data_IF_948252194678
#
_entry.id   IF_948252194678
#
_cell.length_a   1.000
_cell.length_b   1.000
_cell.length_c   1.000
_cell.angle_alpha   90.00
_cell.angle_beta   90.00
_cell.angle_gamma   90.00
#
_symmetry.space_group_name_H-M   'P 1'
#
loop_
_entity.id
_entity.type
_entity.pdbx_description
1 polymer ?
#
# COMPACT_ATOMS: atom_id res chain seq x y z
N UNK A 1 -7.02 65.68 40.02
CA UNK A 1 -5.43 66.47 39.71
C UNK A 1 -4.36 65.28 39.70
N UNK A 2 -3.44 65.43 39.19
CA UNK A 2 -2.09 64.54 39.17
C UNK A 2 -2.83 62.97 38.78
N UNK A 3 -2.15 62.34 37.28
CA UNK A 3 -0.65 62.51 37.00
C UNK A 3 0.16 62.13 38.34
N UNK A 4 0.89 60.71 37.82
CA UNK A 4 1.43 60.23 36.78
C UNK A 4 2.09 58.50 37.11
N UNK A 5 3.03 57.97 36.03
CA UNK A 5 3.44 57.25 36.05
C UNK A 5 3.82 55.72 36.96
N UNK A 6 4.08 54.65 36.50
CA UNK A 6 5.00 54.33 35.82
C UNK A 6 4.61 52.95 35.28
N UNK A 7 4.14 52.71 33.45
CA UNK A 7 5.18 51.89 33.26
C UNK A 7 5.89 50.89 33.52
N UNK A 8 6.23 49.94 33.28
CA UNK A 8 6.61 48.55 33.59
C UNK A 8 6.17 47.29 33.16
N UNK A 9 5.27 47.13 32.02
CA UNK A 9 5.17 45.70 31.24
C UNK A 9 6.07 45.59 30.27
N UNK A 10 7.16 45.38 30.75
CA UNK A 10 7.96 44.44 29.82
C UNK A 10 7.79 43.39 28.72
N UNK A 11 7.54 43.80 27.56
CA UNK A 11 6.99 42.90 26.66
C UNK A 11 8.05 42.56 26.67
N UNK A 12 8.02 40.96 26.81
CA UNK A 12 9.47 40.33 26.40
C UNK A 12 9.01 39.05 25.20
N UNK A 13 9.01 40.26 24.35
CA UNK A 13 9.25 39.75 22.83
C UNK A 13 10.14 38.62 23.09
N UNK A 14 10.36 37.54 23.49
CA UNK A 14 10.91 36.25 23.04
C UNK A 14 10.81 36.30 21.70
N UNK A 15 12.14 37.23 20.87
CA UNK A 15 12.47 36.64 19.39
C UNK A 15 13.12 35.55 19.53
N UNK A 16 12.17 34.61 19.90
CA UNK A 16 13.07 32.97 19.03
C UNK A 16 13.61 33.22 17.87
N UNK A 17 14.84 33.35 17.33
CA UNK A 17 15.12 33.12 15.99
C UNK A 17 14.50 31.79 15.78
N UNK A 18 13.50 32.01 14.42
CA UNK A 18 12.85 31.32 13.79
C UNK A 18 13.99 30.86 12.78
N UNK A 19 14.99 30.20 13.36
CA UNK A 19 15.46 29.63 12.99
C UNK A 19 14.64 28.52 11.77
N UNK A 20 14.66 28.84 10.51
CA UNK A 20 13.97 27.95 9.55
C UNK A 20 15.60 27.36 9.07
N UNK A 21 15.60 26.41 9.82
CA UNK A 21 17.18 25.11 9.27
C UNK A 21 15.50 24.77 8.71
N UNK A 22 15.32 24.59 7.14
CA UNK A 22 15.05 23.94 5.96
C UNK A 22 15.13 22.88 7.06
N UNK A 23 14.14 22.31 7.49
CA UNK A 23 14.19 20.26 7.95
C UNK A 23 14.96 19.75 6.51
N UNK A 24 15.91 19.63 6.27
CA UNK A 24 17.02 18.82 5.49
C UNK A 24 15.60 17.52 5.79
N UNK A 25 14.63 17.37 4.62
CA UNK A 25 13.88 15.94 4.64
C UNK A 25 14.57 14.64 5.24
N UNK A 26 14.00 14.17 5.98
CA UNK A 26 14.26 12.77 6.24
C UNK A 26 14.70 12.15 5.61
N UNK A 27 15.80 11.84 5.20
CA UNK A 27 15.89 10.92 3.85
C UNK A 27 16.25 9.59 4.83
N UNK A 28 15.21 8.58 4.84
CA UNK A 28 15.07 7.55 5.43
C UNK A 28 15.86 6.43 4.43
N UNK A 29 17.11 5.99 4.54
CA UNK A 29 17.85 5.23 3.74
C UNK A 29 17.29 4.08 3.62
N UNK A 30 17.19 3.23 3.23
CA UNK A 30 16.68 1.55 3.28
C UNK A 30 17.84 0.89 4.22
N UNK A 31 17.04 0.72 5.19
CA UNK A 31 17.57 -0.23 6.64
C UNK A 31 17.73 -1.45 6.80
N UNK A 32 18.65 -2.26 5.81
CA UNK A 32 18.62 -3.52 6.14
C UNK A 32 18.77 -3.62 7.55
N UNK A 33 17.62 -4.75 8.39
CA UNK A 33 17.52 -4.94 9.58
C UNK A 33 19.11 -5.26 10.20
N UNK A 34 19.73 -4.42 10.89
CA UNK A 34 21.59 -4.94 11.54
C UNK A 34 21.01 -6.45 12.43
N UNK A 35 21.97 -7.44 11.77
CA UNK A 35 22.09 -8.96 12.57
C UNK A 35 21.38 -9.87 11.40
N UNK A 36 20.96 -10.33 10.79
CA UNK A 36 20.62 -11.23 9.79
C UNK A 36 21.53 -11.20 8.52
N UNK A 37 22.68 -12.13 8.62
CA UNK A 37 23.13 -12.34 7.19
C UNK A 37 22.56 -12.83 6.43
N UNK A 38 22.63 -11.96 5.00
CA UNK A 38 21.66 -12.50 3.95
C UNK A 38 22.78 -13.27 3.37
N UNK A 39 21.59 -14.19 2.86
CA UNK A 39 22.12 -15.90 2.30
C UNK A 39 22.19 -15.93 0.77
N UNK A 40 21.07 -15.23 0.48
CA UNK A 40 20.54 -15.21 -0.89
C UNK A 40 19.51 -13.85 -1.53
N UNK A 41 19.00 -13.90 -2.37
CA UNK A 41 18.37 -12.56 -2.54
C UNK A 41 17.74 -13.30 -3.94
N UNK A 42 16.19 -12.72 -3.81
CA UNK A 42 15.53 -13.27 -5.26
C UNK A 42 14.94 -12.16 -5.71
N UNK A 43 15.16 -11.59 -7.34
CA UNK A 43 14.82 -10.57 -8.29
C UNK A 43 13.90 -11.02 -8.92
N UNK A 44 12.75 -10.31 -8.74
CA UNK A 44 11.48 -10.52 -9.50
C UNK A 44 10.89 -9.22 -10.02
N UNK A 45 10.82 -9.92 -11.63
CA UNK A 45 10.39 -8.84 -12.55
C UNK A 45 9.45 -9.64 -13.03
N UNK A 46 8.12 -9.01 -12.14
CA UNK A 46 6.84 -9.86 -13.04
C UNK A 46 6.30 -11.39 -12.82
N UNK A 47 6.27 -12.14 -12.96
CA UNK A 47 6.37 -13.67 -13.42
C UNK A 47 8.10 -14.06 -13.20
N UNK A 48 8.85 -13.77 -13.58
CA UNK A 48 10.03 -13.80 -13.88
C UNK A 48 11.11 -13.75 -12.43
N UNK A 49 11.69 -14.39 -12.19
CA UNK A 49 12.78 -14.72 -10.66
C UNK A 49 13.80 -15.14 -11.14
N UNK A 50 14.78 -14.58 -10.79
CA UNK A 50 16.12 -15.37 -10.36
C UNK A 50 16.49 -15.33 -8.88
N UNK A 51 17.47 -16.08 -8.61
CA UNK A 51 17.97 -16.35 -7.12
C UNK A 51 19.27 -15.97 -7.45
N UNK A 52 19.77 -15.06 -6.85
CA UNK A 52 21.15 -14.45 -6.71
C UNK A 52 21.48 -15.25 -5.21
N UNK A 53 22.87 -15.86 -5.23
CA UNK A 53 23.74 -16.43 -4.59
C UNK A 53 25.14 -16.05 -4.30
N UNK A 54 25.91 -15.71 -4.97
CA UNK A 54 26.85 -15.24 -5.08
C UNK A 54 27.50 -13.82 -4.16
N UNK A 55 27.97 -14.16 -2.76
CA UNK A 55 28.33 -12.77 -2.01
C UNK A 55 28.68 -11.65 -2.64
N UNK A 56 29.57 -11.84 -3.99
CA UNK A 56 30.02 -10.74 -4.42
C UNK A 56 28.82 -9.60 -5.43
N UNK A 57 27.76 -10.47 -5.73
CA UNK A 57 26.69 -9.92 -6.60
C UNK A 57 25.50 -9.54 -5.41
N UNK A 58 25.17 -10.10 -4.23
CA UNK A 58 24.43 -9.92 -2.65
C UNK A 58 25.12 -8.77 -2.69
N UNK A 59 26.36 -8.44 -2.02
CA UNK A 59 26.71 -7.29 -1.66
C UNK A 59 26.76 -6.10 -2.54
N UNK A 60 26.51 -6.17 -3.90
CA UNK A 60 26.43 -5.06 -5.06
C UNK A 60 24.80 -4.96 -4.87
N UNK A 61 23.80 -5.50 -4.87
CA UNK A 61 22.41 -5.16 -4.60
C UNK A 61 22.58 -4.86 -3.21
N UNK A 62 23.31 -5.16 -1.88
CA UNK A 62 22.99 -4.39 -1.31
C UNK A 62 23.47 -2.95 -1.28
N UNK A 63 24.33 -2.79 -1.58
CA UNK A 63 24.90 -1.11 -1.72
C UNK A 63 23.97 -0.71 -2.84
N UNK A 64 23.44 -1.19 -3.89
CA UNK A 64 23.11 -0.92 -4.42
C UNK A 64 21.45 0.03 -3.94
N UNK A 65 20.71 -0.51 -3.32
CA UNK A 65 19.69 -0.50 -2.81
C UNK A 65 19.95 0.39 -1.23
N UNK A 66 20.96 0.59 -0.58
CA UNK A 66 21.23 0.79 0.30
C UNK A 66 21.85 2.31 0.34
N UNK A 67 21.97 2.46 -1.05
CA UNK A 67 22.22 4.00 -1.70
C UNK A 67 21.45 4.96 -2.42
N UNK A 68 19.81 3.88 -2.62
CA UNK A 68 19.00 4.44 -2.67
C UNK A 68 18.05 5.61 -1.69
N UNK A 69 18.26 7.03 -1.90
CA UNK A 69 17.51 8.27 -1.41
C UNK A 69 16.08 7.73 -1.46
N UNK A 70 15.43 7.72 -0.02
CA UNK A 70 13.94 7.74 -0.27
C UNK A 70 13.23 9.29 0.01
N UNK A 71 12.21 9.79 -1.12
CA UNK A 71 12.45 10.88 -0.67
C UNK A 71 10.46 10.41 -0.61
N UNK A 72 9.81 11.23 0.81
CA UNK A 72 8.62 11.55 1.02
C UNK A 72 8.27 11.88 -0.26
N UNK A 73 7.17 10.67 -0.48
CA UNK A 73 5.82 11.40 -1.92
C UNK A 73 5.27 12.53 -2.09
N UNK A 74 5.53 13.43 -2.54
CA UNK A 74 4.76 14.61 -2.24
C UNK A 74 3.83 14.71 -3.59
N UNK A 75 2.55 14.28 -3.29
CA UNK A 75 1.36 13.81 -4.12
C UNK A 75 0.95 15.06 -5.25
N UNK A 76 1.62 16.31 -5.28
CA UNK A 76 1.29 17.53 -5.98
C UNK A 76 1.93 17.48 -6.97
N UNK A 77 3.20 16.31 -7.28
CA UNK A 77 3.89 16.24 -8.33
C UNK A 77 2.86 15.07 -9.32
N UNK A 78 2.09 15.32 -9.75
CA UNK A 78 1.44 14.61 -10.59
C UNK A 78 1.86 14.10 -12.20
N UNK A 79 2.88 12.92 -11.64
CA UNK A 79 3.58 13.03 -13.28
C UNK A 79 3.02 11.45 -13.51
N UNK A 80 2.49 11.61 -14.40
CA UNK A 80 1.66 10.68 -15.55
C UNK A 80 2.04 9.64 -15.39
N UNK A 81 1.56 8.58 -14.22
CA UNK A 81 2.14 6.93 -13.77
C UNK A 81 1.50 6.54 -15.19
N UNK A 82 2.33 5.98 -16.11
CA UNK A 82 2.15 5.16 -17.19
C UNK A 82 1.86 3.39 -16.13
N UNK A 83 0.74 3.66 -17.13
CA UNK A 83 -0.15 2.46 -16.65
C UNK A 83 0.07 0.75 -17.24
N UNK A 84 1.13 0.53 -16.66
CA UNK A 84 2.00 -0.60 -16.82
C UNK A 84 3.51 -0.73 -17.12
N UNK A 85 3.17 -1.29 -15.54
CA UNK A 85 4.94 -1.83 -15.53
C UNK A 85 5.04 -2.91 -14.58
N UNK A 86 5.25 -4.12 -14.85
CA UNK A 86 6.24 -5.15 -13.59
C UNK A 86 6.53 -4.83 -12.74
N UNK A 87 5.81 -4.89 -11.27
CA UNK A 87 6.41 -5.02 -10.10
C UNK A 87 7.76 -5.48 -10.22
N UNK A 88 9.08 -4.67 -10.16
CA UNK A 88 10.27 -5.44 -9.66
C UNK A 88 10.50 -5.53 -8.01
N UNK A 89 10.41 -6.28 -7.87
CA UNK A 89 10.95 -6.88 -6.30
C UNK A 89 12.06 -7.59 -5.92
N UNK A 90 12.19 -6.64 -4.97
CA UNK A 90 13.52 -7.67 -4.61
C UNK A 90 13.70 -7.64 -2.85
N UNK A 91 13.60 -9.50 -2.66
CA UNK A 91 13.48 -10.36 -1.33
C UNK A 91 15.30 -10.26 -0.90
N UNK A 92 15.33 -10.37 0.40
CA UNK A 92 16.13 -10.48 1.23
C UNK A 92 16.44 -11.56 2.08
N UNK A 93 16.82 -12.54 1.53
CA UNK A 93 16.34 -14.13 2.66
C UNK A 93 17.75 -14.55 3.38
N UNK A 94 17.61 -14.93 4.82
CA UNK A 94 19.01 -15.26 5.45
C UNK A 94 19.17 -16.73 5.20
N UNK A 95 19.90 -17.74 6.17
CA UNK A 95 20.11 -19.10 5.80
C UNK A 95 18.78 -19.82 6.66
N UNK A 96 17.95 -19.69 7.05
CA UNK A 96 16.93 -20.26 7.32
C UNK A 96 15.58 -19.98 6.58
N UNK A 97 16.20 -19.11 5.47
CA UNK A 97 14.51 -19.03 4.19
C UNK A 97 13.74 -17.92 4.35
N UNK A 98 14.11 -17.29 5.88
CA UNK A 98 13.50 -16.25 6.59
C UNK A 98 13.34 -14.90 5.17
N UNK A 99 12.48 -14.42 5.12
CA UNK A 99 12.85 -13.21 4.39
C UNK A 99 13.48 -12.28 5.49
N UNK A 100 14.35 -11.45 5.45
CA UNK A 100 14.95 -10.42 6.16
C UNK A 100 14.28 -8.89 5.39
N UNK A 101 14.38 -8.71 4.39
CA UNK A 101 14.16 -7.38 3.79
C UNK A 101 13.17 -7.83 2.49
N UNK A 102 12.33 -6.67 2.55
CA UNK A 102 11.50 -6.83 0.97
C UNK A 102 11.54 -5.65 0.62
N UNK A 103 11.28 -4.91 -0.98
CA UNK A 103 11.20 -3.97 -1.58
C UNK A 103 10.88 -4.32 -2.91
N UNK A 104 9.77 -3.19 -3.53
CA UNK A 104 9.02 -3.52 -4.61
C UNK A 104 9.61 -2.09 -4.96
N UNK A 105 8.81 -2.26 -6.16
CA UNK A 105 9.52 -0.97 -7.30
C UNK A 105 8.61 -0.75 -8.37
N UNK A 106 7.96 0.22 -8.42
CA UNK A 106 7.10 0.34 -9.73
C UNK A 106 7.44 2.18 -10.25
N UNK A 107 8.03 1.66 -11.88
CA UNK A 107 8.28 2.93 -11.93
C UNK A 107 8.99 4.25 -10.83
N UNK A 108 9.50 5.15 -11.28
CA UNK A 108 10.07 6.17 -9.94
C UNK A 108 9.64 6.14 -8.68
N UNK A 109 8.81 4.81 -7.79
CA UNK A 109 8.53 5.14 -6.33
C UNK A 109 8.74 3.64 -6.33
N UNK A 110 9.15 3.70 -4.82
CA UNK A 110 9.93 2.36 -4.46
C UNK A 110 8.76 2.20 -2.71
N UNK A 111 8.43 0.61 -3.05
CA UNK A 111 7.40 0.63 -1.53
C UNK A 111 8.24 -0.52 -0.37
N UNK A 112 8.35 0.23 0.38
CA UNK A 112 8.82 -0.13 2.11
C UNK A 112 8.52 -0.13 3.11
N UNK A 113 8.79 -0.31 3.93
CA UNK A 113 8.48 -0.19 5.48
C UNK A 113 6.52 0.15 5.34
N UNK A 114 5.75 -0.25 4.63
CA UNK A 114 4.31 -0.38 4.19
C UNK A 114 4.44 1.18 3.35
N UNK A 115 5.00 1.86 2.92
CA UNK A 115 4.63 3.29 2.67
C UNK A 115 5.99 3.51 1.25
N UNK A 116 4.93 4.46 0.15
CA UNK A 116 5.55 4.67 -0.92
C UNK A 116 6.30 5.94 -0.74
N UNK A 117 7.48 6.16 -1.10
CA UNK A 117 8.74 6.86 -1.37
C UNK A 117 8.97 7.41 -3.16
N UNK A 118 9.22 8.11 -3.47
CA UNK A 118 9.54 8.73 -4.57
C UNK A 118 11.19 8.48 -4.37
N UNK A 119 11.61 7.84 -5.77
CA UNK A 119 12.85 7.80 -6.09
C UNK A 119 13.42 8.62 -7.25
N UNK A 120 14.77 8.66 -7.61
CA UNK A 120 15.57 8.79 -8.94
C UNK A 120 15.18 7.79 -9.46
N UNK A 121 14.84 7.46 -10.44
CA UNK A 121 14.61 6.86 -12.33
C UNK A 121 16.23 6.12 -12.37
N UNK A 122 17.19 7.17 -12.07
CA UNK A 122 18.44 6.12 -12.17
C UNK A 122 18.55 5.18 -11.46
N UNK A 123 18.02 4.95 -10.24
CA UNK A 123 18.13 3.66 -9.45
C UNK A 123 17.35 2.50 -9.82
N UNK A 124 16.41 3.11 -11.03
CA UNK A 124 15.65 1.94 -11.36
C UNK A 124 16.07 1.51 -12.69
N UNK A 125 17.10 2.04 -13.23
CA UNK A 125 18.04 1.85 -14.61
C UNK A 125 19.09 1.01 -13.77
N UNK A 126 19.86 1.43 -13.03
CA UNK A 126 21.20 0.48 -11.92
C UNK A 126 20.14 -1.15 -11.44
N UNK A 127 19.32 -0.80 -10.94
CA UNK A 127 19.10 -2.63 -10.25
C UNK A 127 18.31 -3.25 -11.44
N UNK A 128 17.67 -2.75 -13.26
CA UNK A 128 17.36 -3.45 -14.01
C UNK A 128 18.81 -3.83 -14.84
N UNK A 129 19.54 -2.83 -15.34
CA UNK A 129 21.19 -3.45 -15.56
C UNK A 129 21.76 -4.69 -14.79
N UNK A 130 21.56 -4.60 -13.63
CA UNK A 130 21.93 -5.50 -12.20
C UNK A 130 21.19 -7.04 -12.82
N UNK A 131 19.67 -6.74 -12.90
CA UNK A 131 18.94 -8.16 -13.49
C UNK A 131 19.08 -8.72 -14.53
N UNK A 132 19.46 -8.00 -15.72
CA UNK A 132 19.97 -8.35 -16.99
C UNK A 132 21.38 -8.93 -16.73
N UNK A 133 22.28 -7.96 -16.23
CA UNK A 133 23.81 -8.57 -16.48
C UNK A 133 23.96 -9.78 -15.51
N UNK A 134 23.08 -9.97 -14.49
CA UNK A 134 23.35 -11.12 -13.33
C UNK A 134 23.05 -12.22 -14.23
N UNK A 135 24.02 -12.95 -14.63
CA UNK A 135 23.80 -14.70 -15.21
C UNK A 135 23.04 -15.55 -14.80
N UNK A 136 22.28 -15.55 -13.79
CA UNK A 136 21.78 -16.63 -13.23
C UNK A 136 20.40 -16.63 -13.85
N UNK A 137 19.93 -18.22 -13.90
CA UNK A 137 18.99 -19.19 -14.63
C UNK A 137 17.81 -18.38 -13.98
N UNK A 138 16.78 -17.88 -14.79
CA UNK A 138 15.55 -16.93 -15.11
C UNK A 138 14.95 -18.68 -14.65
N UNK A 139 13.63 -18.24 -13.67
CA UNK A 139 12.39 -18.85 -13.80
C UNK A 139 11.08 -18.69 -13.60
N UNK A 140 9.97 -19.14 -13.84
CA UNK A 140 9.04 -18.75 -13.63
C UNK A 140 8.05 -18.80 -12.15
N UNK A 141 7.90 -17.92 -11.72
CA UNK A 141 7.02 -18.63 -10.17
C UNK A 141 5.54 -18.18 -10.67
N UNK A 142 5.22 -19.74 -10.33
CA UNK A 142 4.05 -20.09 -10.66
C UNK A 142 3.08 -19.56 -9.60
N UNK A 143 3.23 -18.78 -8.84
CA UNK A 143 2.01 -18.27 -7.73
C UNK A 143 1.90 -17.27 -8.40
N UNK A 144 2.99 -16.24 -8.58
CA UNK A 144 2.92 -14.84 -9.12
C UNK A 144 2.25 -15.38 -10.74
N UNK A 145 2.28 -16.06 -11.59
CA UNK A 145 2.17 -16.11 -12.95
C UNK A 145 0.38 -16.79 -12.62
N UNK A 146 0.26 -17.59 -12.09
CA UNK A 146 -1.52 -17.67 -11.32
C UNK A 146 -2.23 -16.79 -10.78
N UNK A 147 -1.71 -16.00 -9.90
CA UNK A 147 -2.02 -14.57 -9.43
C UNK A 147 -2.24 -13.34 -10.67
N UNK A 148 -1.24 -12.95 -11.52
CA UNK A 148 -1.53 -12.41 -12.49
C UNK A 148 -2.89 -12.86 -13.93
N UNK A 149 -3.03 -14.27 -14.12
CA UNK A 149 -4.11 -14.82 -14.40
C UNK A 149 -5.43 -14.69 -14.00
N UNK A 150 -5.40 -14.47 -12.67
CA UNK A 150 -6.65 -14.25 -11.63
C UNK A 150 -6.89 -12.65 -11.63
N UNK A 151 -6.42 -11.91 -11.59
CA UNK A 151 -5.88 -10.79 -11.83
C UNK A 151 -7.20 -9.85 -13.44
N UNK A 152 -6.43 -10.87 -14.35
CA UNK A 152 -6.91 -10.59 -15.80
C UNK A 152 -8.44 -11.25 -15.56
N UNK A 153 -8.46 -11.88 -15.29
CA UNK A 153 -10.23 -12.96 -15.14
C UNK A 153 -10.73 -11.92 -14.53
N UNK A 154 -10.51 -11.47 -13.51
CA UNK A 154 -11.23 -10.34 -12.36
C UNK A 154 -11.51 -8.72 -13.38
N UNK A 155 -10.73 -8.35 -14.36
CA UNK A 155 -10.70 -7.06 -14.85
C UNK A 155 -11.80 -7.18 -15.34
N UNK A 156 -12.38 -7.84 -15.88
CA UNK A 156 -13.61 -8.00 -16.94
C UNK A 156 -14.66 -8.18 -16.45
N UNK A 157 -14.92 -8.65 -15.15
CA UNK A 157 -16.47 -8.85 -14.11
C UNK A 157 -16.93 -7.24 -14.17
N UNK A 158 -18.17 -7.06 -13.61
CA UNK A 158 -18.58 -5.83 -13.36
C UNK A 158 -18.51 -5.80 -11.85
N UNK A 159 -18.52 -4.34 -11.61
CA UNK A 159 -17.88 -3.93 -9.78
C UNK A 159 -18.74 -4.08 -8.97
N UNK A 160 -20.11 -4.55 -9.07
CA UNK A 160 -20.79 -5.64 -8.42
C UNK A 160 -20.88 -6.90 -7.94
N UNK A 161 -20.58 -7.60 -9.18
CA UNK A 161 -20.25 -8.82 -8.68
C UNK A 161 -18.33 -8.89 -8.37
N UNK A 162 -17.43 -7.91 -8.93
CA UNK A 162 -16.32 -8.03 -8.43
C UNK A 162 -16.28 -7.57 -7.07
N UNK A 163 -17.16 -7.12 -6.41
CA UNK A 163 -17.25 -6.75 -4.61
C UNK A 163 -17.29 -8.55 -3.97
N UNK A 164 -17.80 -9.48 -4.73
CA UNK A 164 -18.73 -10.68 -3.47
C UNK A 164 -16.95 -11.45 -4.13
N UNK A 165 -16.78 -11.63 -2.79
CA UNK A 165 -15.98 -12.67 -1.71
C UNK A 165 -14.93 -12.17 -0.77
N UNK A 166 -13.94 -12.16 -0.14
CA UNK A 166 -13.20 -12.22 0.73
C UNK A 166 -12.22 -11.33 0.44
N UNK A 167 -12.29 -10.28 0.94
CA UNK A 167 -11.41 -8.76 0.95
C UNK A 167 -10.27 -8.87 2.25
N UNK A 168 -8.93 -8.98 2.68
CA UNK A 168 -7.98 -8.78 3.25
C UNK A 168 -7.74 -6.95 3.55
N UNK A 169 -7.57 -6.94 5.32
CA UNK A 169 -7.17 -5.48 5.33
C UNK A 169 -5.92 -5.69 5.86
N UNK A 170 -5.35 -4.54 5.73
CA UNK A 170 -3.50 -4.58 5.92
C UNK A 170 -3.13 -5.05 7.36
N UNK A 171 -3.72 -4.76 8.32
CA UNK A 171 -3.97 -5.43 9.69
C UNK A 171 -4.02 -7.20 9.57
N UNK A 172 -4.81 -7.70 8.71
CA UNK A 172 -4.84 -9.19 8.55
C UNK A 172 -6.59 -9.62 8.32
N UNK A 173 -7.45 -8.56 9.25
CA UNK A 173 -8.52 -8.70 8.96
C UNK A 173 -9.08 -9.49 7.67
N UNK A 174 -10.16 -9.64 8.00
CA UNK A 174 -11.07 -10.15 6.59
C UNK A 174 -12.79 -9.23 6.43
N UNK A 175 -13.11 -8.75 5.20
CA UNK A 175 -14.31 -8.65 5.13
C UNK A 175 -14.67 -9.74 3.87
N UNK A 176 -15.99 -10.12 4.05
CA UNK A 176 -16.52 -10.88 2.98
C UNK A 176 -17.72 -10.30 2.72
N UNK A 177 -17.90 -10.09 1.64
CA UNK A 177 -19.31 -9.71 0.79
C UNK A 177 -20.02 -10.68 0.32
N UNK A 178 -21.06 -11.43 0.15
CA UNK A 178 -21.99 -12.01 -1.10
C UNK A 178 -22.97 -11.03 -1.56
N UNK A 179 -23.93 -11.37 -2.16
CA UNK A 179 -25.23 -10.91 -2.63
C UNK A 179 -25.73 -9.92 -2.42
N UNK A 180 -25.94 -9.63 -0.67
CA UNK A 180 -26.99 -8.88 -0.01
C UNK A 180 -26.42 -8.45 1.89
N UNK A 181 -25.25 -9.05 1.89
CA UNK A 181 -24.81 -9.23 3.57
C UNK A 181 -23.19 -9.04 3.26
N UNK A 182 -22.64 -8.16 4.35
CA UNK A 182 -21.34 -8.27 4.35
C UNK A 182 -21.30 -9.06 6.02
N UNK A 183 -19.96 -9.64 6.32
CA UNK A 183 -19.63 -10.04 7.33
C UNK A 183 -18.44 -9.42 7.50
N UNK A 184 -17.71 -9.33 8.85
CA UNK A 184 -16.78 -8.71 9.42
C UNK A 184 -16.64 -10.01 10.17
N UNK A 185 -15.08 -9.13 11.05
CA UNK A 185 -14.63 -10.29 12.16
C UNK A 185 -15.48 -10.70 13.11
N UNK A 186 -15.33 -11.50 13.61
CA UNK A 186 -16.45 -12.56 14.80
C UNK A 186 -17.60 -12.69 14.12
N UNK A 187 -17.65 -13.00 12.61
CA UNK A 187 -19.11 -13.63 12.01
C UNK A 187 -20.18 -12.73 12.44
N UNK A 188 -19.53 -11.56 12.16
CA UNK A 188 -21.17 -9.97 12.05
C UNK A 188 -21.41 -9.45 11.14
N UNK A 189 -22.64 -10.06 11.02
CA UNK A 189 -23.60 -10.28 9.51
C UNK A 189 -24.14 -8.94 9.04
N UNK A 190 -23.67 -8.62 8.55
CA UNK A 190 -25.18 -7.15 8.03
C UNK A 190 -25.50 -7.07 6.81
N UNK A 191 -26.82 -6.47 6.64
CA UNK A 191 -27.07 -6.26 5.16
C UNK A 191 -26.48 -5.13 5.18
N UNK A 192 -26.64 -5.20 3.36
CA UNK A 192 -26.30 -3.67 2.90
C UNK A 192 -27.13 -3.57 1.31
N UNK A 193 -27.49 -2.20 1.42
CA UNK A 193 -27.93 -2.08 -0.38
C UNK A 193 -27.05 -1.08 -0.80
N UNK A 194 -26.44 -1.97 -2.21
CA UNK A 194 -25.80 -0.57 -3.46
C UNK A 194 -27.33 0.46 -4.08
N UNK A 195 -26.46 2.00 -3.00
CA UNK A 195 -27.30 3.04 -3.48
C UNK A 195 -27.02 3.58 -4.89
N UNK A 196 -26.00 3.05 -5.07
CA UNK A 196 -25.22 3.75 -6.51
C UNK A 196 -23.73 3.07 -7.28
N UNK A 197 -23.80 2.93 -8.28
CA UNK A 197 -23.16 2.36 -9.11
C UNK A 197 -22.40 3.04 -10.42
N UNK A 198 -21.30 3.27 -10.43
CA UNK A 198 -20.64 3.40 -11.57
C UNK A 198 -19.29 3.38 -11.92
N UNK A 199 -19.24 2.40 -13.06
CA UNK A 199 -17.83 1.64 -13.59
C UNK A 199 -16.96 1.12 -12.59
N UNK A 200 -16.30 1.40 -11.68
CA UNK A 200 -15.33 0.55 -10.27
C UNK A 200 -15.72 1.08 -8.99
N UNK A 201 -16.73 1.96 -9.15
CA UNK A 201 -16.90 3.10 -7.75
C UNK A 201 -18.58 2.70 -7.74
N UNK A 202 -18.87 2.51 -6.09
CA UNK A 202 -19.92 1.70 -5.45
C UNK A 202 -20.35 2.91 -4.29
N UNK A 203 -21.52 3.05 -3.67
CA UNK A 203 -21.95 3.25 -2.34
C UNK A 203 -23.04 2.68 -2.17
N UNK A 204 -22.49 2.02 -0.92
CA UNK A 204 -23.25 1.29 -0.23
C UNK A 204 -24.23 1.58 1.37
N UNK A 205 -24.92 1.40 1.29
CA UNK A 205 -26.01 1.58 2.65
C UNK A 205 -25.68 0.24 3.82
N UNK A 206 -24.98 0.36 4.71
CA UNK A 206 -25.19 -0.92 5.56
C UNK A 206 -26.00 -0.63 7.10
N UNK A 207 -26.81 -2.05 7.22
CA UNK A 207 -28.03 -1.71 7.73
C UNK A 207 -27.71 -3.12 9.05
N UNK A 208 -27.82 -3.00 10.24
CA UNK A 208 -28.35 -3.87 11.60
C UNK A 208 -29.11 -5.39 11.20
N UNK A 209 -29.13 -6.09 11.01
CA UNK A 209 -29.63 -8.00 10.72
C UNK A 209 -30.18 -8.50 12.21
N UNK A 210 -29.68 -8.03 13.10
CA UNK A 210 -29.84 -8.74 14.56
C UNK A 210 -28.84 -8.30 16.00
N UNK A 211 -29.08 -8.42 17.15
CA UNK A 211 -28.07 -8.17 18.25
C UNK A 211 -28.33 -6.75 18.70
N UNK A 212 -26.86 -6.55 18.71
CA UNK A 212 -26.72 -4.86 20.06
C UNK A 212 -26.88 -3.96 18.45
N UNK A 213 -27.49 -4.28 17.16
CA UNK A 213 -27.48 -3.18 16.24
C UNK A 213 -29.38 -3.55 15.80
N UNK A 214 -30.17 -2.25 15.85
CA UNK A 214 -31.19 -2.60 16.25
C UNK A 214 -31.60 -2.60 14.09
N UNK A 215 -32.27 -3.78 14.31
CA UNK A 215 -32.65 -4.22 13.04
C UNK A 215 -33.34 -3.49 11.89
N UNK A 216 -32.32 -3.61 10.43
CA UNK A 216 -32.98 -2.57 9.53
C UNK A 216 -32.91 -1.32 10.00
N UNK A 217 -32.54 -0.76 10.95
CA UNK A 217 -31.75 0.70 10.87
C UNK A 217 -30.36 0.82 10.26
N UNK A 218 -30.04 1.61 9.46
CA UNK A 218 -28.95 2.29 9.00
C UNK A 218 -28.08 2.62 9.66
N UNK A 219 -26.50 1.68 9.58
CA UNK A 219 -25.64 1.70 10.50
C UNK A 219 -24.50 3.08 10.08
N UNK A 220 -24.39 2.54 8.67
CA UNK A 220 -23.04 3.57 8.15
C UNK A 220 -23.54 3.13 6.78
N UNK A 221 -22.53 4.37 5.83
CA UNK A 221 -22.01 4.08 4.49
C UNK A 221 -20.87 3.96 3.99
N UNK A 222 -20.42 2.87 2.88
CA UNK A 222 -19.76 2.25 2.63
C UNK A 222 -19.22 3.59 1.06
N UNK A 223 -18.21 4.31 1.33
CA UNK A 223 -18.20 4.46 -0.60
C UNK A 223 -16.60 3.46 -1.05
N UNK A 224 -16.67 2.72 -1.70
CA UNK A 224 -15.96 1.71 -2.82
C UNK A 224 -15.48 1.97 -3.97
N UNK A 225 -13.86 2.17 -4.27
CA UNK A 225 -13.40 2.15 -5.08
C UNK A 225 -12.11 1.08 -5.39
N UNK A 226 -11.95 0.62 -6.61
CA UNK A 226 -11.74 -0.50 -6.94
C UNK A 226 -10.38 -0.16 -8.28
N UNK A 227 -9.41 -1.06 -8.25
CA UNK A 227 -8.63 -0.48 -9.19
C UNK A 227 -9.03 -0.98 -10.64
N UNK A 228 -8.20 -1.03 -11.55
CA UNK A 228 -8.43 -2.12 -13.00
C UNK A 228 -8.78 -3.10 -12.86
N UNK A 229 -8.08 -3.69 -11.91
CA UNK A 229 -8.09 -5.02 -12.21
C UNK A 229 -8.82 -5.73 -11.29
N UNK A 230 -9.97 -5.18 -10.60
CA UNK A 230 -10.78 -5.09 -9.37
C UNK A 230 -10.22 -6.43 -8.20
N UNK A 231 -9.02 -6.22 -8.16
CA UNK A 231 -7.75 -6.77 -6.98
C UNK A 231 -7.58 -6.27 -5.62
N UNK A 232 -7.90 -4.68 -6.00
CA UNK A 232 -7.25 -3.88 -5.03
C UNK A 232 -8.55 -2.77 -4.52
N UNK A 233 -8.87 -2.72 -3.47
CA UNK A 233 -10.05 -1.67 -3.36
C UNK A 233 -9.17 -0.42 -1.98
N UNK A 234 -9.87 0.54 -2.28
CA UNK A 234 -10.21 1.31 -1.24
C UNK A 234 -11.87 1.17 -0.81
N UNK A 235 -11.81 1.53 0.74
CA UNK A 235 -12.99 1.92 0.76
C UNK A 235 -13.29 3.07 1.89
N UNK A 236 -14.21 4.23 2.03
CA UNK A 236 -14.11 5.01 2.83
C UNK A 236 -15.50 4.72 3.93
N UNK A 237 -15.31 4.38 4.93
CA UNK A 237 -16.64 4.49 5.80
C UNK A 237 -16.85 5.76 6.46
N UNK A 238 -18.02 5.72 6.54
CA UNK A 238 -18.65 7.44 7.21
C UNK A 238 -20.10 6.67 8.03
N UNK A 239 -19.88 6.60 9.25
CA UNK A 239 -20.46 6.54 10.48
C UNK A 239 -21.85 7.97 10.77
N UNK A 240 -22.71 7.44 11.32
CA UNK A 240 -23.60 8.43 11.15
C UNK A 240 -23.57 9.54 10.84
N UNK A 241 -23.90 11.21 11.64
CA UNK A 241 -24.28 12.20 10.45
C UNK A 241 -22.63 12.74 9.78
N UNK A 242 -21.73 12.00 9.42
CA UNK A 242 -20.33 11.67 9.38
C UNK A 242 -19.55 12.70 10.02
N UNK A 243 -19.52 12.06 11.58
CA UNK A 243 -18.84 12.66 12.14
C UNK A 243 -17.45 11.80 12.19
N UNK A 244 -17.22 10.58 11.36
CA UNK A 244 -16.47 9.66 11.94
C UNK A 244 -16.31 8.72 10.32
N UNK A 245 -15.03 8.66 9.81
CA UNK A 245 -14.82 9.04 8.36
C UNK A 245 -13.68 7.95 9.09
N UNK A 246 -13.74 6.69 8.05
CA UNK A 246 -12.53 5.29 8.28
C UNK A 246 -12.02 5.01 6.80
N UNK A 247 -10.54 5.17 6.37
CA UNK A 247 -9.80 4.66 5.43
C UNK A 247 -9.26 3.42 5.59
N UNK A 248 -9.96 2.50 4.49
CA UNK A 248 -8.81 1.38 4.28
C UNK A 248 -8.46 1.02 3.13
N UNK A 249 -7.61 0.12 2.81
CA UNK A 249 -7.33 -0.41 1.82
C UNK A 249 -7.12 -1.71 2.03
N UNK A 250 -7.85 -2.58 1.00
CA UNK A 250 -8.38 -3.83 0.97
C UNK A 250 -7.76 -4.69 -0.41
N UNK A 251 -6.95 -5.89 0.00
CA UNK A 251 -6.78 -7.11 -1.20
C UNK A 251 -7.71 -7.98 -1.25
N UNK A 252 -8.06 -8.53 -2.82
CA UNK A 252 -8.15 -9.99 -2.87
C UNK A 252 -8.32 -11.22 -2.70
N UNK A 253 -9.15 -11.90 -1.51
CA UNK A 253 -8.74 -13.42 -1.45
C UNK A 253 -8.90 -14.19 -2.49
N UNK A 254 -8.80 -14.91 -3.14
CA UNK A 254 -9.53 -16.08 -3.60
C UNK A 254 -10.42 -16.76 -3.02
N UNK A 255 -10.81 -18.19 -3.43
CA UNK A 255 -11.58 -19.46 -2.88
C UNK A 255 -10.38 -20.31 -1.72
N UNK A 256 -9.25 -20.05 -1.78
CA UNK A 256 -8.71 -20.66 -1.50
C UNK A 256 -7.58 -19.71 -0.55
N UNK A 257 -7.97 -18.19 -0.13
CA UNK A 257 -7.65 -17.56 0.57
C UNK A 257 -5.87 -17.13 0.54
N UNK A 258 -5.92 -17.36 -0.76
CA UNK A 258 -4.79 -16.76 -1.80
C UNK A 258 -4.94 -15.27 -2.11
N UNK A 259 -3.61 -14.51 -1.65
CA UNK A 259 -3.90 -13.21 -1.77
C UNK A 259 -3.99 -12.84 -3.68
N UNK A 260 -4.54 -12.39 -4.18
CA UNK A 260 -4.69 -11.73 -5.70
C UNK A 260 -4.09 -10.35 -6.14
N UNK A 261 -5.02 -9.49 -5.03
CA UNK A 261 -3.84 -8.24 -4.94
C UNK A 261 -2.55 -7.97 -4.30
N UNK A 262 -2.26 -7.24 -4.13
CA UNK A 262 -1.05 -6.72 -2.92
C UNK A 262 -0.78 -5.49 -2.44
N UNK A 263 -0.20 -5.57 -1.36
CA UNK A 263 -1.06 -4.13 -0.33
C UNK A 263 0.60 -3.30 -1.27
N UNK A 264 1.54 -3.70 -1.92
CA UNK A 264 2.44 -2.88 -2.72
C UNK A 264 2.57 -2.51 -4.00
N UNK A 265 0.99 -2.63 -4.09
CA UNK A 265 -0.18 -2.08 -5.76
C UNK A 265 0.07 -0.34 -5.49
N UNK A 266 0.68 -0.05 -6.69
CA UNK A 266 0.56 1.58 -6.48
C UNK A 266 -0.61 2.40 -6.79
N UNK A 267 -1.95 1.29 -6.80
CA UNK A 267 -3.30 2.08 -6.80
C UNK A 267 -3.30 2.52 -5.29
N UNK A 268 -3.04 2.12 -4.06
CA UNK A 268 -2.63 2.49 -2.78
C UNK A 268 -1.77 3.71 -2.73
N UNK A 269 -1.00 3.99 -3.85
CA UNK A 269 -0.19 5.48 -3.07
C UNK A 269 -0.59 6.62 -3.47
N UNK A 270 -2.15 6.76 -3.95
CA UNK A 270 -2.73 8.19 -3.77
C UNK A 270 -3.57 8.00 -2.19
N UNK A 271 -3.97 9.20 -1.92
CA UNK A 271 -5.43 9.20 -1.12
C UNK A 271 -6.25 9.32 -1.44
N UNK A 272 -7.35 9.22 -0.93
CA UNK A 272 -8.77 8.79 -1.09
C UNK A 272 -9.32 10.34 -1.45
#
# INVERSE_FOLDING_TARGET
MGHKNIISIFILICIIPFFITACKGNTDNLIFKDNNEVKYVQMQNGCYCKIITKPYDIKLLENLIYNIELLEYNQNKQTSLNKGNDIFRIKFFNAYNEIVNIISFNNNKAYYNNKWFDIDPENIIKLNNAYERMGYEEYVDKLEKSRLEQQLARKELPAKEALIGNWLYENGDNIHFNASHLTQENNHIFKYIIEKEKDKSMHISVYGTSGIFVKNKKLFDLFIEMDSTKCHMKITKVMGNSEYIFYDNLVYLNENNTEIGTFDSIYFSDDF
#
